data_IF_971181022656
#
_entry.id   IF_971181022656
#
_cell.length_a   1.000
_cell.length_b   1.000
_cell.length_c   1.000
_cell.angle_alpha   90.00
_cell.angle_beta   90.00
_cell.angle_gamma   90.00
#
_symmetry.space_group_name_H-M   'P 1'
#
loop_
_entity.id
_entity.type
_entity.pdbx_description
1 polymer ?
#
# COMPACT_ATOMS: atom_id res chain seq x y z
N UNK A 1 2.68 -23.35 41.55
CA UNK A 1 3.30 -23.13 40.05
C UNK A 1 1.63 -23.50 39.22
N UNK A 2 0.83 -22.20 39.24
CA UNK A 2 -0.27 -22.42 38.29
C UNK A 2 0.07 -21.09 37.46
N UNK A 3 0.33 -21.60 35.92
CA UNK A 3 0.52 -20.96 34.57
C UNK A 3 -0.36 -19.42 34.39
N UNK A 4 0.61 -18.88 34.00
CA UNK A 4 0.27 -17.66 33.81
C UNK A 4 -0.57 -17.80 32.21
N UNK A 5 -1.83 -18.48 32.05
CA UNK A 5 -2.27 -17.36 30.48
C UNK A 5 -1.84 -16.28 30.08
N UNK A 6 -1.10 -16.31 28.88
CA UNK A 6 -0.82 -15.02 28.87
C UNK A 6 -2.24 -14.67 27.53
N UNK A 7 -3.19 -14.26 28.23
CA UNK A 7 -4.09 -13.61 26.71
C UNK A 7 -3.44 -12.64 26.24
N UNK A 8 -2.90 -13.32 24.96
CA UNK A 8 -2.09 -12.12 24.05
C UNK A 8 -3.39 -11.10 23.49
N UNK A 9 -3.18 -10.38 24.53
CA UNK A 9 -3.70 -8.55 24.24
C UNK A 9 -3.07 -8.42 22.88
N UNK A 10 -3.15 -8.33 21.65
CA UNK A 10 -1.83 -7.40 21.17
C UNK A 10 -2.67 -6.19 21.51
N UNK A 11 -2.26 -5.11 21.73
CA UNK A 11 -1.99 -3.76 22.07
C UNK A 11 -2.15 -3.08 20.71
N UNK A 12 -3.00 -2.94 19.12
CA UNK A 12 -2.47 -2.61 18.25
C UNK A 12 -2.63 -1.05 18.30
N UNK A 13 -1.69 -0.19 18.52
CA UNK A 13 -2.03 1.32 18.31
C UNK A 13 -2.35 1.57 16.75
N UNK A 14 -3.83 1.63 17.01
CA UNK A 14 -4.67 2.04 15.78
C UNK A 14 -4.50 3.02 15.56
N UNK A 15 -3.54 4.49 15.67
CA UNK A 15 -3.20 5.58 15.49
C UNK A 15 -1.64 5.70 14.38
N UNK A 16 -1.45 4.74 15.00
CA UNK A 16 -0.10 4.38 14.01
C UNK A 16 -0.20 3.29 12.80
N UNK A 17 -1.74 2.13 13.24
CA UNK A 17 -2.02 1.67 11.84
C UNK A 17 -2.33 2.51 10.38
N UNK A 18 -3.53 3.56 11.14
CA UNK A 18 -4.44 4.34 10.41
C UNK A 18 -3.00 5.42 9.60
N UNK A 19 -1.57 5.65 10.41
CA UNK A 19 -0.79 6.35 9.86
C UNK A 19 0.01 5.89 9.25
N UNK A 20 0.27 4.40 8.93
CA UNK A 20 1.26 3.51 8.13
C UNK A 20 0.49 3.08 6.70
N UNK A 21 -0.74 3.29 7.06
CA UNK A 21 -2.08 2.84 5.84
C UNK A 21 -1.88 4.47 4.82
N UNK A 22 -1.66 5.60 5.49
CA UNK A 22 -1.61 7.05 4.94
C UNK A 22 -0.30 6.73 4.10
N UNK A 23 0.73 6.54 4.69
CA UNK A 23 2.04 6.31 4.30
C UNK A 23 2.45 5.82 2.96
N UNK A 24 1.55 3.98 3.06
CA UNK A 24 1.49 3.62 1.70
C UNK A 24 0.97 3.86 0.51
N UNK A 25 -0.62 4.67 1.12
CA UNK A 25 -0.88 5.26 -0.34
C UNK A 25 -0.04 6.24 -0.52
N UNK A 26 0.13 6.83 0.05
CA UNK A 26 0.97 8.18 -0.74
C UNK A 26 2.51 7.21 -1.86
N UNK A 27 2.88 6.49 -0.94
CA UNK A 27 3.58 5.77 -1.64
C UNK A 27 3.36 5.39 -3.01
N UNK A 28 2.37 4.13 -3.07
CA UNK A 28 1.62 3.70 -4.15
C UNK A 28 0.76 4.56 -5.07
N UNK A 29 0.75 5.76 -4.53
CA UNK A 29 0.40 7.30 -5.39
C UNK A 29 1.23 7.56 -6.19
N UNK A 30 2.77 7.76 -5.78
CA UNK A 30 3.76 8.67 -6.19
C UNK A 30 4.46 6.95 -7.35
N UNK A 31 4.44 6.17 -7.09
CA UNK A 31 4.67 5.06 -8.15
C UNK A 31 3.57 5.53 -8.99
N UNK A 32 2.41 5.41 -8.76
CA UNK A 32 1.23 5.81 -10.24
C UNK A 32 1.88 6.81 -10.67
N UNK A 33 1.83 8.17 -10.54
CA UNK A 33 2.57 9.23 -11.20
C UNK A 33 3.51 9.25 -12.00
N UNK A 34 4.57 8.17 -11.44
CA UNK A 34 5.89 7.79 -12.07
C UNK A 34 5.57 6.82 -13.03
N UNK A 35 4.78 5.84 -13.20
CA UNK A 35 3.93 5.21 -13.95
C UNK A 35 3.26 5.97 -15.18
N UNK A 36 2.42 7.11 -15.05
CA UNK A 36 1.72 7.68 -15.86
C UNK A 36 2.90 8.67 -16.58
N UNK A 37 4.17 9.11 -16.21
CA UNK A 37 4.88 9.39 -16.87
C UNK A 37 5.98 9.09 -17.96
N UNK A 38 5.96 7.73 -17.52
CA UNK A 38 6.65 6.66 -18.48
C UNK A 38 5.57 6.37 -19.84
N UNK A 39 4.21 6.28 -19.29
CA UNK A 39 3.04 6.22 -20.49
C UNK A 39 2.56 7.12 -21.11
N UNK A 40 2.55 8.42 -20.77
CA UNK A 40 2.72 9.41 -21.36
C UNK A 40 3.46 9.74 -22.16
N UNK A 41 5.03 9.82 -22.00
CA UNK A 41 5.82 9.64 -23.05
C UNK A 41 6.79 8.51 -23.05
N UNK A 42 6.30 8.01 -23.92
CA UNK A 42 6.50 6.55 -24.89
C UNK A 42 7.69 6.90 -25.57
N UNK A 43 8.87 5.77 -25.15
CA UNK A 43 10.22 6.22 -25.72
C UNK A 43 10.11 5.64 -27.23
N UNK A 44 10.05 5.97 -27.97
CA UNK A 44 10.01 5.34 -29.26
C UNK A 44 11.26 4.90 -30.43
N UNK A 45 11.02 3.84 -31.14
CA UNK A 45 12.07 3.46 -32.12
C UNK A 45 12.59 4.98 -32.89
N UNK A 46 11.65 5.57 -33.26
CA UNK A 46 12.33 7.42 -33.89
C UNK A 46 13.10 7.58 -32.88
N UNK A 47 12.67 8.01 -32.07
CA UNK A 47 13.82 8.97 -30.92
C UNK A 47 15.46 8.59 -30.64
N UNK A 48 15.69 6.82 -30.78
CA UNK A 48 17.08 5.92 -30.88
C UNK A 48 17.43 6.34 -31.85
N UNK A 49 16.91 6.95 -33.13
CA UNK A 49 17.37 7.45 -34.41
C UNK A 49 17.26 6.33 -35.18
N UNK A 50 17.84 6.36 -36.61
CA UNK A 50 17.94 5.04 -37.78
C UNK A 50 18.25 3.91 -37.63
N UNK A 51 19.72 4.27 -37.21
CA UNK A 51 20.41 3.15 -37.09
C UNK A 51 20.39 1.84 -35.54
N UNK A 52 19.20 2.48 -34.86
CA UNK A 52 19.43 2.10 -33.36
C UNK A 52 17.78 1.79 -33.13
N UNK A 53 16.56 1.82 -34.17
CA UNK A 53 15.37 1.17 -34.47
C UNK A 53 14.92 0.26 -33.95
N UNK A 54 15.64 -1.36 -34.00
CA UNK A 54 15.79 -2.02 -32.98
C UNK A 54 15.93 -1.57 -31.50
N UNK A 55 16.93 -1.03 -30.97
CA UNK A 55 17.42 -0.90 -30.00
C UNK A 55 15.91 0.02 -29.06
N UNK A 56 16.03 0.97 -29.77
CA UNK A 56 14.91 1.88 -29.75
C UNK A 56 13.45 1.03 -29.67
N UNK A 57 12.90 -0.06 -29.95
CA UNK A 57 11.86 -0.93 -29.56
C UNK A 57 11.99 -1.52 -28.87
N UNK A 58 13.38 -2.29 -28.12
CA UNK A 58 13.82 -3.33 -27.38
C UNK A 58 13.51 -1.79 -25.98
N UNK A 59 13.74 -1.04 -25.93
CA UNK A 59 13.88 0.08 -24.70
C UNK A 59 12.75 0.14 -24.18
N UNK A 60 11.67 0.76 -25.56
CA UNK A 60 10.50 0.90 -25.12
C UNK A 60 9.27 -0.34 -24.90
N UNK A 61 9.81 -1.66 -25.28
CA UNK A 61 9.13 -2.74 -24.39
C UNK A 61 9.19 -3.14 -23.44
N UNK A 62 10.52 -2.42 -23.18
CA UNK A 62 11.33 -2.91 -21.55
C UNK A 62 10.50 -2.00 -20.74
N UNK A 63 10.48 -0.41 -21.05
CA UNK A 63 9.99 0.47 -20.15
C UNK A 63 8.30 0.49 -20.33
N UNK A 64 7.30 -0.61 -20.87
CA UNK A 64 6.36 -0.89 -20.85
C UNK A 64 6.50 -2.07 -19.89
N UNK A 65 6.66 -3.02 -19.87
CA UNK A 65 6.95 -3.89 -18.99
C UNK A 65 7.26 -3.73 -17.45
N UNK A 66 7.83 -2.44 -17.36
CA UNK A 66 7.81 -1.90 -15.72
C UNK A 66 7.21 -1.56 -15.38
N UNK A 67 6.63 -0.52 -16.37
CA UNK A 67 4.81 0.46 -16.24
C UNK A 67 3.86 -0.23 -16.02
N UNK A 68 4.06 -1.41 -16.43
CA UNK A 68 3.12 -2.71 -15.71
C UNK A 68 3.08 -3.13 -14.32
N UNK A 69 4.36 -3.63 -14.39
CA UNK A 69 4.80 -4.72 -13.23
C UNK A 69 4.54 -3.09 -11.93
N UNK A 70 5.16 -1.54 -11.79
CA UNK A 70 5.58 -0.58 -11.12
C UNK A 70 3.46 -0.67 -10.58
N UNK A 71 2.89 -0.50 -12.06
CA UNK A 71 1.23 -0.54 -11.71
C UNK A 71 0.85 -1.83 -10.93
N UNK A 72 0.91 -2.72 -10.93
CA UNK A 72 0.60 -3.75 -10.07
C UNK A 72 1.10 -3.77 -8.60
N UNK A 73 2.52 -3.53 -8.62
CA UNK A 73 3.43 -3.39 -7.15
C UNK A 73 2.15 -2.41 -6.68
N UNK A 74 1.95 -1.11 -7.15
CA UNK A 74 1.28 0.11 -6.39
C UNK A 74 -0.46 -0.20 -6.43
N UNK A 75 -0.61 -0.90 -6.69
CA UNK A 75 -1.96 -1.55 -6.58
C UNK A 75 -2.33 -2.67 -5.61
N UNK A 76 -1.21 -3.20 -5.39
CA UNK A 76 -0.78 -4.26 -4.52
C UNK A 76 -0.60 -3.82 -3.03
N UNK A 77 0.16 -2.22 -3.30
CA UNK A 77 0.53 -1.41 -2.19
C UNK A 77 -0.96 -0.68 -1.44
N UNK A 78 -1.80 -0.13 -2.12
CA UNK A 78 -3.29 0.61 -2.02
C UNK A 78 -3.95 -0.58 -1.50
N UNK A 79 -3.90 -2.13 -1.87
CA UNK A 79 -5.00 -2.95 -1.09
C UNK A 79 -4.07 -3.47 0.25
N UNK A 80 -3.20 -3.19 0.42
CA UNK A 80 -2.61 -3.70 1.71
C UNK A 80 -2.81 -2.14 2.78
N UNK A 81 -2.78 -0.86 1.82
CA UNK A 81 -2.87 0.33 2.90
C UNK A 81 -4.73 0.61 2.93
N UNK A 82 -5.86 -0.05 2.64
CA UNK A 82 -6.79 -0.18 2.43
C UNK A 82 -7.38 -1.22 3.84
N UNK A 83 -6.37 -2.67 3.79
CA UNK A 83 -6.59 -3.38 4.86
C UNK A 83 -6.23 -3.19 6.12
N UNK A 84 -4.83 -2.54 6.07
CA UNK A 84 -4.79 -1.71 7.46
C UNK A 84 -5.74 -0.38 7.61
N UNK A 85 -6.03 0.59 6.79
CA UNK A 85 -7.19 1.20 7.59
C UNK A 85 -8.34 0.37 8.11
N UNK A 86 -8.53 -0.78 7.04
CA UNK A 86 -9.94 -1.09 8.00
C UNK A 86 -9.63 -2.04 9.22
N UNK A 87 -8.38 -2.93 9.21
CA UNK A 87 -7.89 -3.19 10.71
C UNK A 87 -7.86 -2.22 12.16
N UNK A 88 -7.62 -0.84 11.21
CA UNK A 88 -7.57 0.43 12.54
C UNK A 88 -8.93 0.43 12.72
N UNK A 89 -9.54 0.32 11.84
CA UNK A 89 -11.22 1.02 12.60
C UNK A 89 -11.94 -0.41 13.42
N UNK A 90 -11.47 -1.44 13.25
CA UNK A 90 -11.68 -2.67 13.83
C UNK A 90 -11.89 -2.51 15.07
N UNK A 91 -10.23 -2.41 15.32
CA UNK A 91 -9.53 -2.34 16.46
C UNK A 91 -10.42 -1.10 17.42
N UNK A 92 -10.27 -0.31 16.70
CA UNK A 92 -10.89 1.40 17.55
C UNK A 92 -12.61 1.34 18.13
N UNK A 93 -12.77 0.57 17.40
CA UNK A 93 -14.81 0.22 17.80
C UNK A 93 -14.39 -1.20 18.23
N UNK A 94 -13.94 -1.74 18.50
CA UNK A 94 -14.00 -3.18 19.51
C UNK A 94 -13.13 -2.55 21.15
N UNK A 95 -12.02 -1.31 20.69
CA UNK A 95 -12.01 -0.87 22.25
C UNK A 95 -12.81 -0.14 22.96
N UNK A 96 -13.48 0.68 22.10
CA UNK A 96 -14.69 1.37 22.48
C UNK A 96 -15.46 0.51 23.52
N UNK A 97 -16.19 -0.40 22.29
CA UNK A 97 -17.19 -1.63 23.04
C UNK A 97 -16.88 -2.20 24.41
N UNK A 98 -15.79 -2.56 23.99
CA UNK A 98 -15.03 -2.75 25.44
C UNK A 98 -14.87 -2.16 26.44
N UNK A 99 -14.53 -0.57 26.50
CA UNK A 99 -14.75 0.57 27.81
C UNK A 99 -16.04 1.05 27.73
N UNK A 100 -16.99 0.87 27.05
CA UNK A 100 -18.93 0.97 27.43
C UNK A 100 -19.02 -0.21 28.54
N UNK A 101 -18.34 -1.48 28.10
CA UNK A 101 -18.82 -2.39 28.87
C UNK A 101 -18.02 -2.51 30.23
N UNK A 102 -17.29 -2.01 30.35
CA UNK A 102 -16.03 -2.09 32.03
C UNK A 102 -16.61 -0.83 32.66
N UNK A 103 -17.19 -0.05 31.89
CA UNK A 103 -17.98 1.62 32.54
C UNK A 103 -19.13 0.97 32.98
N UNK A 104 -20.03 0.14 32.23
CA UNK A 104 -21.16 0.21 32.80
C UNK A 104 -21.35 -1.26 33.96
N UNK A 105 -20.28 -1.99 33.99
CA UNK A 105 -20.23 -2.88 35.32
C UNK A 105 -19.26 -2.32 36.45
N UNK A 106 -18.79 -1.33 36.24
CA UNK A 106 -18.42 -0.46 37.45
C UNK A 106 -19.63 0.63 38.36
N UNK A 107 -20.84 0.12 37.78
CA UNK A 107 -21.93 1.02 38.67
C UNK A 107 -22.61 -0.22 39.09
#
# INVERSE_FOLDING_TARGET
MAGQTITGSMVVDTSELAKLANELRTSSSAVKEAVKNITDNPFSANEAGRNYSKQGAEVHAALERAANWLKIWANATTATADAFGKSAITYSTVDASNADKTTAGTK
#
